data_IF_230612291961
#
_entry.id   IF_230612291961
#
_cell.length_a   1.000
_cell.length_b   1.000
_cell.length_c   1.000
_cell.angle_alpha   90.00
_cell.angle_beta   90.00
_cell.angle_gamma   90.00
#
_symmetry.space_group_name_H-M   'P 1'
#
loop_
_entity.id
_entity.type
_entity.pdbx_description
1 polymer ?
#
# COMPACT_ATOMS: atom_id res chain seq x y z
N UNK A 1 -18.39 8.83 -9.78
CA UNK A 1 -18.73 7.25 -9.09
C UNK A 1 -17.43 7.05 -8.18
N UNK A 2 -17.88 6.80 -7.35
CA UNK A 2 -17.22 6.29 -6.07
C UNK A 2 -16.04 5.07 -6.09
N UNK A 3 -14.64 4.95 -5.80
CA UNK A 3 -13.43 4.42 -6.24
C UNK A 3 -13.65 4.19 -4.51
N UNK A 4 -12.62 2.85 -4.64
CA UNK A 4 -12.09 2.21 -3.42
C UNK A 4 -10.45 2.62 -3.31
N UNK A 5 -9.85 2.85 -3.00
CA UNK A 5 -8.33 2.62 -2.47
C UNK A 5 -7.47 1.56 -1.52
N UNK A 6 -6.95 1.06 -1.79
CA UNK A 6 -6.65 -0.08 -1.56
C UNK A 6 -4.77 0.00 -1.07
N UNK A 7 -4.66 0.29 0.59
CA UNK A 7 -3.29 1.00 0.57
C UNK A 7 -2.23 -0.01 0.80
N UNK A 8 -2.31 -0.85 0.43
CA UNK A 8 -1.32 -2.38 0.12
C UNK A 8 -0.80 -2.36 -1.07
N UNK A 9 -1.51 -1.79 -2.36
CA UNK A 9 -1.24 -1.84 -3.72
C UNK A 9 -0.82 -0.20 -4.24
N UNK A 10 -1.30 0.48 -3.34
CA UNK A 10 -1.28 2.02 -3.22
C UNK A 10 -2.09 2.46 -5.01
N UNK A 11 -3.07 1.99 -5.06
CA UNK A 11 -3.96 1.83 -6.19
C UNK A 11 -5.58 1.38 -6.58
N UNK A 12 -6.41 1.98 -7.30
CA UNK A 12 -7.99 2.75 -7.08
C UNK A 12 -8.58 1.79 -7.65
N UNK A 13 -9.62 0.94 -7.24
CA UNK A 13 -10.84 -0.27 -7.52
C UNK A 13 -11.69 0.58 -7.78
N UNK A 14 -12.23 -0.19 -8.71
CA UNK A 14 -13.39 0.28 -9.19
C UNK A 14 -14.79 -0.81 -7.66
N UNK A 15 -15.77 -0.66 -7.30
CA UNK A 15 -16.66 -1.29 -6.47
C UNK A 15 -17.34 -2.58 -6.77
N UNK A 16 -17.08 -3.29 -6.20
CA UNK A 16 -17.24 -4.75 -7.00
C UNK A 16 -19.04 -4.83 -6.87
N UNK A 17 -19.51 -4.26 -5.95
CA UNK A 17 -21.50 -4.21 -5.81
C UNK A 17 -21.59 -2.79 -6.60
N UNK A 18 -22.87 -3.46 -7.99
CA UNK A 18 -23.16 -2.34 -8.30
C UNK A 18 -23.91 -1.24 -7.31
N UNK A 19 -24.75 -1.46 -6.38
CA UNK A 19 -24.93 -0.63 -5.32
C UNK A 19 -24.37 0.47 -5.08
N UNK A 20 -22.99 0.36 -5.24
CA UNK A 20 -22.37 2.07 -5.45
C UNK A 20 -21.87 2.81 -6.34
N UNK A 21 -21.87 2.14 -7.87
CA UNK A 21 -21.76 2.37 -9.07
C UNK A 21 -22.52 3.96 -9.22
N UNK A 22 -23.79 4.24 -8.90
CA UNK A 22 -24.06 5.51 -8.95
C UNK A 22 -24.13 6.63 -7.57
N UNK A 23 -23.08 6.24 -6.76
CA UNK A 23 -22.28 7.22 -5.87
C UNK A 23 -21.51 8.15 -6.27
N UNK A 24 -21.74 9.66 -5.95
CA UNK A 24 -20.34 10.64 -6.49
C UNK A 24 -19.47 10.51 -5.57
N UNK A 25 -18.00 10.40 -6.22
CA UNK A 25 -16.58 10.14 -5.66
C UNK A 25 -16.87 11.50 -4.59
N UNK A 26 -17.25 12.78 -4.91
CA UNK A 26 -16.74 13.81 -4.90
C UNK A 26 -17.17 14.13 -3.26
N UNK A 27 -18.38 13.61 -2.65
CA UNK A 27 -18.47 13.35 -1.10
C UNK A 27 -17.93 12.48 -0.15
N UNK A 28 -16.39 11.93 -0.82
CA UNK A 28 -15.50 11.24 0.02
C UNK A 28 -14.13 12.14 -0.03
N UNK A 29 -14.07 13.15 -1.46
CA UNK A 29 -12.75 14.01 -1.77
C UNK A 29 -11.97 12.45 -1.97
N UNK A 30 -10.80 13.35 -2.67
CA UNK A 30 -9.83 13.43 -3.68
C UNK A 30 -8.40 12.33 -2.18
N UNK A 31 -8.33 13.48 -1.27
CA UNK A 31 -7.35 13.20 -0.49
C UNK A 31 -7.69 12.34 0.90
N UNK A 32 -8.89 11.90 1.18
CA UNK A 32 -9.64 11.19 2.24
C UNK A 32 -8.33 9.63 2.81
N UNK A 33 -7.97 9.24 1.62
CA UNK A 33 -7.07 7.62 2.10
C UNK A 33 -5.93 8.41 2.35
N UNK A 34 -5.11 9.78 1.68
CA UNK A 34 -4.21 9.95 1.76
C UNK A 34 -4.05 10.19 3.28
N UNK A 35 -5.03 11.38 3.75
CA UNK A 35 -4.92 12.32 5.21
C UNK A 35 -5.32 10.83 6.30
N UNK A 36 -5.89 10.12 5.92
CA UNK A 36 -6.25 9.08 6.84
C UNK A 36 -4.78 8.40 7.37
N UNK A 37 -3.73 7.98 6.54
CA UNK A 37 -2.40 7.56 6.70
C UNK A 37 -1.47 8.80 7.06
N UNK A 38 -1.55 9.76 6.65
CA UNK A 38 -0.94 10.73 7.79
C UNK A 38 -1.40 11.15 9.29
N UNK A 39 -2.78 11.15 9.68
CA UNK A 39 -2.89 10.93 10.96
C UNK A 39 -2.28 9.60 11.85
N UNK A 40 -3.11 8.25 11.14
CA UNK A 40 -3.25 7.16 11.55
C UNK A 40 -2.05 6.51 10.76
N UNK A 41 -0.21 6.48 10.75
CA UNK A 41 0.17 5.48 10.55
C UNK A 41 0.42 4.47 10.82
N UNK A 42 0.22 4.07 11.57
CA UNK A 42 0.00 2.60 12.42
C UNK A 42 -0.91 1.52 11.09
N UNK A 43 -1.79 1.75 10.82
CA UNK A 43 -2.60 1.27 9.92
C UNK A 43 -2.07 1.00 8.69
N UNK A 44 -1.28 1.23 8.36
CA UNK A 44 -0.12 1.48 6.59
C UNK A 44 -0.01 -0.04 6.82
N UNK A 45 -0.43 -1.25 5.66
CA UNK A 45 -0.05 -2.12 5.29
C UNK A 45 1.39 -2.05 5.31
N UNK A 46 2.08 -3.17 4.96
CA UNK A 46 3.45 -3.73 4.54
C UNK A 46 3.26 -4.13 3.12
N UNK A 47 3.69 -3.79 2.33
CA UNK A 47 4.06 -4.21 0.59
C UNK A 47 3.78 -5.51 0.57
N UNK A 48 2.81 -5.88 -0.82
CA UNK A 48 3.12 -7.24 -0.09
C UNK A 48 4.18 -7.72 -1.31
N UNK A 49 5.06 -9.12 -0.67
CA UNK A 49 6.09 -9.18 -0.93
C UNK A 49 6.42 -10.56 -2.06
N UNK A 50 5.45 -11.22 -1.97
CA UNK A 50 5.08 -11.99 -3.42
C UNK A 50 4.19 -10.98 -4.63
N UNK A 51 4.76 -10.70 -5.80
CA UNK A 51 4.19 -10.43 -6.80
C UNK A 51 3.99 -11.54 -7.43
N UNK A 52 2.75 -11.46 -8.18
CA UNK A 52 2.11 -12.48 -8.80
C UNK A 52 3.20 -12.81 -10.04
N UNK A 53 3.62 -13.68 -9.90
CA UNK A 53 4.80 -14.51 -11.78
C UNK A 53 4.29 -14.95 -12.26
N UNK A 54 2.98 -14.59 -13.46
CA UNK A 54 2.43 -15.18 -14.75
C UNK A 54 3.53 -16.74 -15.10
N UNK A 55 3.42 -17.83 -14.72
CA UNK A 55 4.00 -19.06 -15.22
C UNK A 55 3.38 -19.43 -16.66
N UNK A 56 3.63 -18.65 -17.56
CA UNK A 56 3.82 -19.29 -18.90
C UNK A 56 5.23 -20.14 -18.87
N UNK A 57 4.98 -21.37 -18.65
CA UNK A 57 6.07 -22.25 -19.53
C UNK A 57 7.63 -22.55 -19.58
N UNK A 58 8.16 -21.32 -18.53
CA UNK A 58 9.99 -21.27 -18.54
C UNK A 58 9.74 -20.73 -17.13
N UNK A 59 10.96 -21.36 -16.45
CA UNK A 59 11.82 -21.48 -15.10
C UNK A 59 11.58 -20.38 -14.49
N UNK A 60 11.55 -20.00 -13.50
CA UNK A 60 11.55 -19.11 -11.73
C UNK A 60 12.97 -18.82 -11.95
N UNK A 61 13.03 -17.67 -12.02
CA UNK A 61 14.02 -16.71 -11.78
C UNK A 61 13.23 -16.00 -10.15
N UNK A 62 13.47 -16.73 -9.12
CA UNK A 62 13.25 -15.58 -7.31
C UNK A 62 14.02 -14.37 -7.97
N UNK A 63 13.10 -13.61 -7.60
CA UNK A 63 14.09 -12.15 -7.34
C UNK A 63 13.68 -12.06 -5.60
N UNK A 64 14.76 -12.19 -5.44
CA UNK A 64 14.49 -11.89 -4.03
C UNK A 64 14.52 -10.18 -3.43
N UNK A 65 13.36 -9.95 -3.16
CA UNK A 65 13.42 -8.71 -2.74
C UNK A 65 14.56 -8.18 -1.65
N UNK A 66 15.50 -7.35 -2.16
CA UNK A 66 16.19 -6.87 -1.06
C UNK A 66 15.51 -5.91 -0.15
N UNK A 67 15.34 -6.58 0.93
CA UNK A 67 15.21 -5.20 1.89
C UNK A 67 16.15 -4.11 1.95
N UNK A 68 16.00 -3.13 1.98
CA UNK A 68 16.40 -1.60 2.47
C UNK A 68 16.69 -2.26 3.86
N UNK A 69 18.07 -2.56 4.09
CA UNK A 69 18.45 -2.22 5.92
C UNK A 69 17.92 -0.92 6.61
N UNK A 70 17.24 -0.46 7.10
CA UNK A 70 17.34 0.43 7.89
C UNK A 70 17.79 -0.01 9.09
N UNK A 71 19.06 0.71 8.61
CA UNK A 71 20.05 1.20 10.12
C UNK A 71 19.56 1.56 11.05
N UNK A 72 19.48 1.22 12.06
CA UNK A 72 19.31 1.68 13.86
C UNK A 72 20.54 2.40 14.14
N UNK A 73 20.49 3.99 13.48
CA UNK A 73 21.41 4.97 14.55
C UNK A 73 20.85 4.84 15.93
N UNK A 74 21.42 4.39 16.78
CA UNK A 74 21.22 4.82 17.85
C UNK A 74 22.17 5.77 18.27
N UNK A 75 20.96 6.87 19.45
CA UNK A 75 22.00 7.96 19.06
C UNK A 75 23.24 7.28 20.52
N UNK A 76 23.89 7.61 20.28
CA UNK A 76 25.30 7.46 21.19
C UNK A 76 25.06 8.20 22.52
N UNK A 77 25.08 7.67 23.95
CA UNK A 77 24.94 7.88 24.99
C UNK A 77 26.33 8.42 25.06
N UNK A 78 26.51 9.95 25.22
CA UNK A 78 27.71 10.87 25.65
C UNK A 78 27.58 10.75 27.18
N UNK A 79 28.21 10.01 28.22
CA UNK A 79 29.13 10.29 29.23
C UNK A 79 29.75 11.22 29.26
N UNK A 80 29.03 12.52 30.47
CA UNK A 80 30.48 13.17 30.99
C UNK A 80 29.69 12.94 31.98
#
# INVERSE_FOLDING_TARGET
>A
MVKLYCPKCMDVYTPKSSRHHHTDGAYFGTGFPHMLFMVHPEYRPKRPANQFVPRSGAQKSKKTEKKPKKNSKKPKKNQE
#
